data_IF_288215098147
#
_entry.id   IF_288215098147
#
_cell.length_a   1.000
_cell.length_b   1.000
_cell.length_c   1.000
_cell.angle_alpha   90.00
_cell.angle_beta   90.00
_cell.angle_gamma   90.00
#
_symmetry.space_group_name_H-M   'P 1'
#
loop_
_entity.id
_entity.type
_entity.pdbx_description
1 polymer ?
#
# COMPACT_ATOMS: atom_id res chain seq x y z
N UNK A 1 -9.50 -75.00 13.01
CA UNK A 1 -10.16 -73.89 13.03
C UNK A 1 -9.91 -72.24 13.71
N UNK A 2 -8.71 -71.65 13.19
CA UNK A 2 -8.68 -70.63 13.62
C UNK A 2 -9.87 -69.09 13.03
N UNK A 3 -10.69 -68.62 13.84
CA UNK A 3 -11.28 -67.61 13.66
C UNK A 3 -10.36 -66.12 13.38
N UNK A 4 -10.49 -65.83 12.32
CA UNK A 4 -9.63 -64.24 11.97
C UNK A 4 -10.73 -63.25 12.38
N UNK A 5 -10.56 -62.22 13.35
CA UNK A 5 -11.28 -60.76 13.28
C UNK A 5 -11.08 -60.42 12.48
N UNK A 6 -12.29 -59.51 11.71
CA UNK A 6 -11.41 -58.30 10.90
C UNK A 6 -11.82 -57.40 12.01
N UNK A 7 -10.80 -56.06 12.15
CA UNK A 7 -11.21 -55.16 12.75
C UNK A 7 -11.22 -54.12 11.21
N UNK A 8 -12.27 -52.90 11.22
CA UNK A 8 -12.79 -52.30 10.27
C UNK A 8 -12.29 -50.80 11.00
N UNK A 9 -11.78 -50.56 10.85
CA UNK A 9 -11.30 -49.04 11.31
C UNK A 9 -11.87 -48.06 10.31
N UNK A 10 -12.71 -47.64 11.07
CA UNK A 10 -13.61 -46.40 10.39
C UNK A 10 -12.51 -45.04 10.25
N UNK A 11 -11.89 -44.61 8.95
CA UNK A 11 -11.32 -43.84 9.28
C UNK A 11 -12.73 -42.22 9.09
N UNK A 12 -13.15 -41.37 10.49
CA UNK A 12 -13.79 -40.25 10.67
C UNK A 12 -13.31 -39.08 9.53
N UNK A 13 -13.51 -38.88 8.23
CA UNK A 13 -12.54 -37.59 7.92
C UNK A 13 -12.98 -36.45 8.44
N UNK A 14 -12.90 -35.90 9.00
CA UNK A 14 -13.17 -34.47 9.68
C UNK A 14 -12.58 -33.53 8.41
N UNK A 15 -13.99 -33.31 7.26
CA UNK A 15 -13.48 -32.15 6.25
C UNK A 15 -13.84 -30.90 7.14
N UNK A 16 -12.83 -30.30 8.16
CA UNK A 16 -12.45 -28.76 8.33
C UNK A 16 -13.12 -28.26 6.82
N UNK A 17 -14.15 -27.64 6.94
CA UNK A 17 -14.39 -26.74 6.13
C UNK A 17 -13.48 -25.43 6.94
N UNK A 18 -12.65 -25.07 5.72
CA UNK A 18 -12.12 -24.14 6.50
C UNK A 18 -13.16 -22.45 6.38
N UNK A 19 -13.85 -22.30 7.85
CA UNK A 19 -15.07 -21.18 7.32
C UNK A 19 -13.30 -20.13 7.37
N UNK A 20 -13.50 -19.40 6.15
CA UNK A 20 -12.90 -18.18 5.81
C UNK A 20 -13.60 -16.90 6.51
N UNK A 21 -13.07 -16.67 8.13
CA UNK A 21 -13.47 -15.63 8.55
C UNK A 21 -13.52 -14.36 7.55
N UNK A 22 -15.19 -14.03 7.04
CA UNK A 22 -15.11 -12.72 6.17
C UNK A 22 -14.76 -11.43 6.81
N UNK A 23 -13.46 -11.53 7.07
CA UNK A 23 -12.59 -10.17 7.27
C UNK A 23 -12.64 -9.43 6.29
N UNK A 24 -13.07 -8.35 6.94
CA UNK A 24 -13.22 -6.74 5.72
C UNK A 24 -11.59 -6.49 5.89
N UNK A 25 -11.60 -5.96 4.68
CA UNK A 25 -10.70 -5.42 4.11
C UNK A 25 -10.26 -3.71 4.88
N UNK A 26 -9.31 -3.53 5.42
CA UNK A 26 -9.68 -2.16 5.68
C UNK A 26 -9.01 -1.18 5.05
N UNK A 27 -9.46 -0.13 4.71
CA UNK A 27 -8.93 1.22 3.75
C UNK A 27 -9.01 2.09 4.05
N UNK A 28 -7.47 2.97 4.27
CA UNK A 28 -7.47 4.29 4.38
C UNK A 28 -7.09 5.34 3.13
N UNK A 29 -8.21 6.03 2.98
CA UNK A 29 -8.46 6.77 1.84
C UNK A 29 -7.72 8.46 2.40
N UNK A 30 -6.61 8.31 1.86
CA UNK A 30 -5.93 9.87 2.58
C UNK A 30 -6.02 10.97 1.03
N UNK A 31 -6.06 12.06 1.88
CA UNK A 31 -6.39 13.39 0.81
C UNK A 31 -5.84 14.58 1.13
N UNK A 32 -5.00 15.06 0.15
CA UNK A 32 -4.37 16.48 0.72
C UNK A 32 -5.08 17.61 0.94
N UNK A 33 -6.67 17.55 0.78
CA UNK A 33 -7.63 18.66 0.85
C UNK A 33 -7.74 19.96 0.06
N UNK A 34 -7.69 19.87 -1.00
CA UNK A 34 -7.47 20.91 -2.03
C UNK A 34 -8.81 21.81 -1.90
N UNK A 35 -8.45 23.08 -1.82
CA UNK A 35 -9.82 24.13 -1.80
C UNK A 35 -9.93 24.02 -3.44
N UNK A 36 -9.40 23.69 -4.12
CA UNK A 36 -9.87 23.76 -5.56
C UNK A 36 -11.09 22.46 -5.97
N UNK A 37 -10.50 21.14 -5.71
CA UNK A 37 -11.28 20.04 -5.71
C UNK A 37 -12.41 19.75 -4.88
N UNK A 38 -12.59 21.09 -4.11
CA UNK A 38 -13.70 21.07 -2.83
C UNK A 38 -15.27 21.66 -3.88
N UNK A 39 -14.61 22.74 -4.82
CA UNK A 39 -15.60 22.97 -5.53
C UNK A 39 -16.38 21.88 -6.42
N UNK A 40 -15.76 20.74 -6.84
CA UNK A 40 -16.85 20.09 -7.55
C UNK A 40 -16.91 18.56 -6.81
N UNK A 41 -16.39 18.51 -5.00
CA UNK A 41 -17.12 17.52 -4.55
C UNK A 41 -16.91 18.11 -3.10
N UNK A 42 -18.47 17.84 -2.72
CA UNK A 42 -18.82 19.03 -2.13
C UNK A 42 -18.24 18.76 -0.02
N UNK A 43 -17.33 17.78 -0.23
CA UNK A 43 -16.31 17.01 0.97
C UNK A 43 -15.40 16.60 0.19
N UNK A 44 -14.06 17.51 -0.60
CA UNK A 44 -13.05 16.29 -0.79
C UNK A 44 -13.13 15.76 -1.36
N UNK A 45 -12.46 15.03 -2.75
CA UNK A 45 -12.54 14.01 -3.43
C UNK A 45 -12.13 12.85 -2.50
N UNK A 46 -11.05 12.57 -1.29
CA UNK A 46 -10.81 11.28 -0.84
C UNK A 46 -12.38 10.96 -0.10
N UNK A 47 -13.00 12.27 0.69
CA UNK A 47 -14.19 11.81 1.52
C UNK A 47 -15.13 11.01 0.61
N UNK A 48 -14.89 11.82 -0.95
CA UNK A 48 -16.28 11.49 -1.67
C UNK A 48 -16.04 9.83 -2.32
N UNK A 49 -14.65 9.70 -2.12
CA UNK A 49 -14.15 7.93 -2.49
C UNK A 49 -14.67 6.65 -1.25
N UNK A 50 -14.05 7.91 -0.18
CA UNK A 50 -15.02 6.82 1.08
C UNK A 50 -16.37 6.69 1.45
N UNK A 51 -17.23 7.57 1.34
CA UNK A 51 -18.85 7.76 0.92
C UNK A 51 -19.21 6.63 0.15
N UNK A 52 -18.71 6.38 -1.22
CA UNK A 52 -18.77 5.53 -2.19
C UNK A 52 -18.38 4.06 -1.68
N UNK A 53 -16.86 3.58 -1.18
CA UNK A 53 -16.26 2.47 -0.91
C UNK A 53 -17.13 2.10 0.60
N UNK A 54 -17.83 2.61 1.21
CA UNK A 54 -18.53 2.48 2.31
C UNK A 54 -19.45 1.82 1.71
N UNK A 55 -20.06 1.84 0.81
CA UNK A 55 -21.68 1.19 0.49
C UNK A 55 -20.77 -0.66 0.34
N UNK A 56 -20.38 -1.17 0.04
CA UNK A 56 -19.32 -2.61 0.07
C UNK A 56 -19.30 -2.98 1.42
N UNK A 57 -20.36 -3.85 1.37
CA UNK A 57 -20.21 -4.57 3.03
C UNK A 57 -18.77 -5.41 3.46
N UNK A 58 -17.97 -5.44 2.25
CA UNK A 58 -16.95 -6.56 2.51
C UNK A 58 -15.56 -5.11 2.65
N UNK A 59 -15.56 -4.08 2.77
CA UNK A 59 -14.60 -2.75 3.15
C UNK A 59 -14.64 -2.39 4.54
N UNK A 60 -13.87 -2.08 5.22
CA UNK A 60 -13.77 -0.76 6.66
C UNK A 60 -13.43 0.04 5.80
N UNK A 61 -14.26 1.27 6.01
CA UNK A 61 -13.08 2.89 5.48
C UNK A 61 -13.10 3.74 6.72
N UNK A 62 -11.69 4.31 6.70
CA UNK A 62 -11.35 5.38 6.92
C UNK A 62 -11.09 6.44 5.99
N UNK A 63 -11.41 7.33 6.28
CA UNK A 63 -10.95 8.73 5.71
C UNK A 63 -9.27 9.45 7.15
N UNK A 64 -8.34 9.98 6.11
CA UNK A 64 -7.33 10.50 6.63
C UNK A 64 -6.96 11.54 5.53
N UNK A 65 -6.18 12.86 6.31
CA UNK A 65 -5.98 13.99 5.32
C UNK A 65 -4.59 14.50 6.24
N UNK A 66 -3.88 15.56 4.93
CA UNK A 66 -2.55 15.75 5.65
C UNK A 66 -2.83 16.82 6.87
N UNK A 67 -4.10 17.53 7.19
CA UNK A 67 -4.05 18.77 7.67
C UNK A 67 -4.20 17.92 9.30
N UNK A 68 -4.51 16.61 9.73
CA UNK A 68 -4.30 15.73 10.65
C UNK A 68 -3.03 15.40 11.62
N UNK A 69 -3.17 15.20 12.79
CA UNK A 69 -1.57 14.63 13.18
C UNK A 69 -0.72 14.04 12.40
N UNK A 70 0.56 13.78 12.57
CA UNK A 70 1.23 13.15 11.84
C UNK A 70 0.71 12.87 10.03
N UNK A 71 0.01 13.88 9.57
CA UNK A 71 -0.20 14.16 8.37
C UNK A 71 -1.57 13.30 8.55
N UNK A 72 -2.03 12.42 8.92
CA UNK A 72 -3.32 11.35 9.15
C UNK A 72 -2.20 9.74 8.77
N UNK A 73 -1.04 9.65 8.20
CA UNK A 73 -0.23 9.19 8.16
C UNK A 73 0.76 8.14 9.80
N UNK A 74 -0.35 7.83 10.59
CA UNK A 74 0.50 7.60 11.62
C UNK A 74 0.80 5.93 11.61
N UNK A 75 1.76 5.78 12.39
CA UNK A 75 1.87 4.49 12.46
C UNK A 75 1.08 3.47 12.85
N UNK A 76 -0.22 3.94 13.84
CA UNK A 76 -0.95 2.69 13.86
C UNK A 76 -1.94 2.53 12.84
N UNK A 77 -2.34 4.41 12.25
CA UNK A 77 -3.44 4.18 11.27
C UNK A 77 -2.84 3.30 9.90
N UNK A 78 -1.02 3.27 9.46
CA UNK A 78 -0.66 2.35 8.41
C UNK A 78 -0.92 0.97 9.38
N UNK A 79 -1.05 0.79 9.92
CA UNK A 79 -0.49 -0.68 10.82
C UNK A 79 -1.85 -1.45 10.52
N UNK A 80 -3.30 -0.48 10.81
CA UNK A 80 -4.38 -1.09 11.26
C UNK A 80 -5.20 -1.22 9.28
N UNK A 81 -4.44 -0.84 8.66
CA UNK A 81 -4.92 -0.57 7.14
C UNK A 81 -4.23 -1.79 6.33
N UNK A 82 -4.64 -2.57 5.77
CA UNK A 82 -4.75 -3.64 4.67
C UNK A 82 -4.36 -2.94 3.25
N UNK A 83 -5.15 -1.45 2.47
CA UNK A 83 -5.11 -0.52 1.61
C UNK A 83 -5.07 0.69 2.01
N UNK A 84 -3.92 1.20 1.13
CA UNK A 84 -3.96 3.03 1.41
C UNK A 84 -4.13 3.53 0.27
N UNK A 85 -5.32 4.24 0.05
CA UNK A 85 -5.49 5.18 -1.52
C UNK A 85 -5.04 6.72 -1.05
N UNK A 86 -4.49 7.20 -1.98
CA UNK A 86 -3.20 8.14 -1.74
C UNK A 86 -4.08 9.51 -3.03
N UNK A 87 -4.63 10.00 -2.39
CA UNK A 87 -4.74 10.96 -3.30
C UNK A 87 -4.30 12.47 -3.06
N UNK A 88 -3.32 12.62 -4.14
CA UNK A 88 -2.57 14.46 -3.76
C UNK A 88 -2.74 14.87 -5.36
N UNK A 89 -1.92 16.27 -5.24
CA UNK A 89 -1.89 17.10 -6.38
C UNK A 89 -1.24 18.44 -5.84
N UNK A 90 -0.77 18.56 -5.16
CA UNK A 90 -0.12 20.00 -4.94
C UNK A 90 1.01 19.85 -3.38
N UNK A 91 0.38 19.09 -2.74
CA UNK A 91 1.37 19.35 -1.32
C UNK A 91 2.03 17.90 -0.95
N UNK A 92 1.87 17.04 -2.18
CA UNK A 92 2.59 15.38 -1.98
C UNK A 92 4.09 15.69 -1.40
N UNK A 93 4.37 16.56 -1.54
CA UNK A 93 6.17 17.08 -0.82
C UNK A 93 6.03 17.40 0.15
N UNK A 94 5.09 17.73 0.78
CA UNK A 94 4.62 17.94 2.67
C UNK A 94 5.13 16.48 2.95
N UNK A 95 5.01 15.35 2.62
CA UNK A 95 5.10 13.92 3.66
C UNK A 95 6.67 13.74 3.46
N UNK A 96 7.28 13.83 4.66
CA UNK A 96 8.66 13.39 4.55
C UNK A 96 9.12 12.37 3.58
N UNK A 97 10.44 11.83 3.59
CA UNK A 97 11.11 10.58 2.97
C UNK A 97 10.94 9.43 4.02
N UNK A 98 10.86 9.96 5.07
CA UNK A 98 11.05 8.87 6.53
C UNK A 98 9.30 8.87 6.32
N UNK A 99 8.44 9.13 6.77
CA UNK A 99 7.25 8.58 6.32
C UNK A 99 6.74 7.84 5.09
N UNK A 100 7.59 8.21 4.22
CA UNK A 100 7.10 7.54 3.07
C UNK A 100 7.66 6.17 2.86
N UNK A 101 9.15 5.93 3.23
CA UNK A 101 9.94 4.91 3.66
C UNK A 101 8.90 3.87 4.75
N UNK A 102 8.80 4.45 5.66
CA UNK A 102 7.77 3.67 6.61
C UNK A 102 6.06 3.12 5.44
N UNK A 103 5.75 3.83 4.29
CA UNK A 103 5.00 2.83 3.70
C UNK A 103 5.18 2.03 3.02
N UNK A 104 6.84 2.47 2.09
CA UNK A 104 7.27 1.39 0.95
C UNK A 104 7.27 0.33 1.85
N UNK A 105 8.09 0.36 3.23
CA UNK A 105 8.49 -0.62 3.65
C UNK A 105 7.03 -1.94 4.10
N UNK A 106 6.43 -1.10 4.25
CA UNK A 106 4.79 -2.34 4.24
C UNK A 106 4.14 -2.37 3.06
N UNK A 107 4.65 -1.96 1.96
CA UNK A 107 4.28 -2.16 0.79
C UNK A 107 5.14 -3.90 0.28
N UNK A 108 6.70 -3.63 0.47
CA UNK A 108 7.22 -4.83 0.71
C UNK A 108 7.09 -6.02 0.90
N UNK A 109 6.81 -5.57 2.41
CA UNK A 109 6.32 -6.48 3.50
C UNK A 109 5.06 -7.59 2.85
N UNK A 110 4.32 -7.07 2.14
CA UNK A 110 3.00 -7.65 1.55
C UNK A 110 1.74 -7.30 2.85
N UNK A 111 2.08 -5.98 2.96
CA UNK A 111 1.14 -6.10 4.27
C UNK A 111 0.13 -4.80 4.00
N UNK A 112 0.41 -4.34 3.33
CA UNK A 112 0.08 -2.81 2.87
C UNK A 112 -0.02 -2.19 1.08
N UNK A 113 -1.48 -2.33 0.77
CA UNK A 113 -1.70 -2.12 -0.76
C UNK A 113 -1.71 -0.94 -1.17
N UNK A 114 -1.11 -0.41 -1.87
CA UNK A 114 -0.64 1.38 -2.29
C UNK A 114 -1.33 1.79 -3.64
N UNK A 115 -2.43 2.31 -3.68
CA UNK A 115 -2.70 2.76 -4.62
C UNK A 115 -3.15 4.47 -5.48
N UNK A 116 -2.39 4.56 -5.49
CA UNK A 116 -2.08 6.60 -6.42
C UNK A 116 -2.66 6.68 -6.95
N UNK A 117 -3.49 8.31 -6.97
CA UNK A 117 -4.69 8.15 -7.34
C UNK A 117 -3.96 10.11 -8.00
N UNK A 118 -4.35 10.37 -8.87
CA UNK A 118 -4.43 11.24 -10.18
C UNK A 118 -2.82 11.88 -10.01
N UNK A 119 -2.33 13.21 -9.72
CA UNK A 119 -1.18 13.15 -9.86
C UNK A 119 -0.05 13.39 -8.77
N UNK A 120 -0.52 12.33 -7.50
CA UNK A 120 -0.04 11.71 -6.90
C UNK A 120 1.26 10.68 -7.20
N UNK A 121 0.75 10.25 -7.95
CA UNK A 121 2.83 9.72 -9.07
C UNK A 121 3.64 10.67 -8.62
N UNK A 122 3.62 11.71 -8.31
CA UNK A 122 4.74 12.80 -8.37
C UNK A 122 4.87 12.93 -6.50
N UNK A 123 3.72 12.33 -5.73
CA UNK A 123 4.17 12.29 -4.33
C UNK A 123 5.60 11.28 -3.97
N UNK A 124 6.41 12.24 -2.71
CA UNK A 124 7.42 11.42 -2.30
C UNK A 124 7.44 9.91 -1.53
N UNK A 125 6.12 9.65 -1.34
CA UNK A 125 5.83 7.93 -1.38
C UNK A 125 5.44 6.62 -2.84
N UNK A 126 4.93 7.70 -3.96
CA UNK A 126 5.51 7.16 -4.92
C UNK A 126 6.64 7.07 -5.41
N UNK A 127 7.69 8.37 -5.61
CA UNK A 127 8.78 8.22 -6.06
C UNK A 127 9.27 7.24 -4.84
N UNK A 128 9.81 7.24 -3.97
CA UNK A 128 10.52 6.39 -3.09
C UNK A 128 10.14 4.85 -3.19
N UNK A 129 8.61 4.37 -3.77
CA UNK A 129 8.51 3.25 -3.96
C UNK A 129 8.91 2.77 -5.48
N UNK A 130 9.12 3.99 -6.25
CA UNK A 130 9.53 3.49 -7.43
C UNK A 130 10.88 3.97 -7.86
N UNK A 131 11.75 4.10 -6.55
CA UNK A 131 13.48 3.74 -6.33
C UNK A 131 13.62 2.80 -6.05
N UNK A 132 12.88 2.17 -5.42
CA UNK A 132 13.20 0.77 -4.32
C UNK A 132 12.80 -0.38 -5.76
N UNK A 133 11.72 -0.05 -6.59
CA UNK A 133 11.60 -1.46 -8.10
C UNK A 133 12.85 -0.63 -8.58
N UNK A 134 12.96 0.46 -8.83
CA UNK A 134 13.88 0.43 -9.86
C UNK A 134 15.30 -0.13 -9.50
N UNK A 135 15.72 -0.01 -7.92
CA UNK A 135 17.05 -0.84 -7.53
C UNK A 135 16.93 -2.29 -7.42
N UNK A 136 15.67 -2.88 -7.57
CA UNK A 136 15.45 -4.12 -7.59
C UNK A 136 15.69 -4.58 -8.95
N UNK A 137 15.39 -3.88 -10.22
CA UNK A 137 15.10 -4.35 -11.56
C UNK A 137 16.96 -3.73 -11.89
N UNK A 138 17.53 -3.36 -11.30
CA UNK A 138 19.03 -3.27 -11.16
C UNK A 138 19.84 -4.55 -10.72
N UNK A 139 19.83 -4.81 -9.40
CA UNK A 139 20.21 -5.65 -8.64
C UNK A 139 19.70 -7.43 -9.37
N UNK A 140 18.60 -6.92 -9.85
CA UNK A 140 17.96 -8.50 -10.93
C UNK A 140 18.96 -8.96 -12.10
N UNK A 141 19.45 -7.82 -12.33
CA UNK A 141 20.40 -7.42 -14.05
C UNK A 141 22.00 -8.44 -13.28
N UNK A 142 22.28 -8.01 -12.15
CA UNK A 142 23.51 -8.63 -11.81
C UNK A 142 23.71 -10.33 -11.69
N UNK A 143 24.58 -11.04 -12.00
CA UNK A 143 24.66 -12.05 -11.31
C UNK A 143 24.55 -12.41 -10.05
N UNK A 144 23.57 -13.52 -9.73
CA UNK A 144 23.51 -13.68 -8.01
C UNK A 144 24.00 -13.67 -7.38
N UNK A 145 25.70 -14.19 -7.51
CA UNK A 145 26.97 -13.85 -6.63
C UNK A 145 27.00 -12.50 -6.14
N UNK A 146 27.03 -11.84 -7.60
CA UNK A 146 27.11 -10.61 -7.27
C UNK A 146 26.07 -9.55 -6.36
N UNK A 147 24.69 -9.85 -6.24
CA UNK A 147 23.99 -8.99 -6.04
C UNK A 147 24.23 -8.44 -4.90
N UNK A 148 24.75 -9.77 -3.42
CA UNK A 148 24.58 -9.47 -1.97
C UNK A 148 25.43 -8.37 -1.95
N UNK A 149 26.66 -8.47 -2.76
CA UNK A 149 27.86 -7.20 -2.61
C UNK A 149 28.18 -5.88 -3.43
N UNK A 150 26.63 -5.49 -3.55
CA UNK A 150 26.36 -4.55 -4.37
C UNK A 150 25.48 -3.39 -3.54
N UNK A 151 25.61 -2.51 -3.56
CA UNK A 151 24.37 -1.58 -3.03
C UNK A 151 23.92 -0.28 -4.00
N UNK A 152 22.34 -0.40 -4.40
CA UNK A 152 22.33 0.88 -5.25
C UNK A 152 21.70 2.03 -4.63
N UNK A 153 22.32 2.55 -4.81
CA UNK A 153 22.29 4.75 -4.44
C UNK A 153 21.82 5.53 -5.46
N UNK A 154 20.41 6.16 -5.07
CA UNK A 154 20.38 7.19 -6.16
C UNK A 154 21.03 7.90 -5.79
N UNK A 155 21.71 8.99 -7.03
CA UNK A 155 22.80 10.51 -6.69
C UNK A 155 21.46 11.21 -6.83
N UNK A 156 21.27 12.15 -6.21
CA UNK A 156 20.11 13.37 -6.35
C UNK A 156 19.59 13.63 -4.97
N UNK A 157 18.46 14.25 -5.61
CA UNK A 157 17.22 14.48 -4.58
C UNK A 157 15.98 13.86 -5.35
N UNK A 158 15.02 13.32 -4.50
CA UNK A 158 13.75 13.25 -5.14
C UNK A 158 13.22 14.22 -5.64
N UNK A 159 13.47 14.79 -7.15
CA UNK A 159 13.22 15.86 -7.47
C UNK A 159 12.34 15.94 -8.83
N UNK A 160 12.25 17.09 -8.91
CA UNK A 160 10.96 17.21 -10.50
C UNK A 160 12.46 17.63 -11.37
N UNK A 161 13.79 17.33 -11.33
CA UNK A 161 14.83 17.38 -12.60
C UNK A 161 14.12 16.52 -13.57
N UNK A 162 13.10 17.04 -14.57
CA UNK A 162 12.65 16.50 -15.92
C UNK A 162 13.95 16.79 -16.34
N UNK A 163 14.98 15.62 -17.21
CA UNK A 163 15.85 16.43 -18.02
C UNK A 163 15.34 16.99 -19.53
N UNK A 164 15.96 18.24 -19.42
CA UNK A 164 15.88 19.37 -20.43
C UNK A 164 16.11 18.49 -21.87
N UNK A 165 15.29 18.13 -22.72
CA UNK A 165 15.58 17.56 -24.24
C UNK A 165 16.75 18.45 -24.09
N UNK A 166 18.03 17.85 -24.66
CA UNK A 166 19.19 18.40 -25.28
C UNK A 166 18.88 19.21 -26.60
N UNK A 167 18.59 20.82 -26.61
CA UNK A 167 18.72 21.39 -28.08
C UNK A 167 19.23 21.15 -28.83
#
# INVERSE_FOLDING_TARGET
LRKRALWFVGVLGLTASAIWADDKINVLVWDEQQPVPKKVYANFPGNYIVDHLKKNPRLNVASANINQPEQGLSIKALDESDVLIYWGHVRHRDISEAKSQEIVDRVKAGKLGFVVLHSAHWSVPFMVAMQEVAAEDALEQLPENLRAQVDVRYKGELGWNMPKPDA
#
